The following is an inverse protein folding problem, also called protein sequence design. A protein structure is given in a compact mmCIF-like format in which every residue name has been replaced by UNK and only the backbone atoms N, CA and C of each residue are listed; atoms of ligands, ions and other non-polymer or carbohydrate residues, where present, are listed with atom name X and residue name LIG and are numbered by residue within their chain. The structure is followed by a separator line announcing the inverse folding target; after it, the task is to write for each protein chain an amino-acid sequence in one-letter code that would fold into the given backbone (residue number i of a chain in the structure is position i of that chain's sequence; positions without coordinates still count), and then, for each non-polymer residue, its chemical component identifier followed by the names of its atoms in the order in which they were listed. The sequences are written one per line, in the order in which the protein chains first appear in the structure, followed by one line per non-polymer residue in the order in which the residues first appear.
data_IF_442004288073
#
_entry.id   IF_442004288073
#
_cell.length_a   1.000
_cell.length_b   1.000
_cell.length_c   1.000
_cell.angle_alpha   90.00
_cell.angle_beta   90.00
_cell.angle_gamma   90.00
#
_symmetry.space_group_name_H-M   'P 1'
#
loop_
_entity.id
_entity.type
_entity.pdbx_description
1 polymer ?
#
# COMPACT_ATOMS: atom_id res chain seq x y z
N UNK A 1 -12.89 36.96 -30.95
CA UNK A 1 -10.97 36.45 -29.95
C UNK A 1 -11.26 36.16 -28.90
N UNK A 2 -12.06 37.20 -27.83
CA UNK A 2 -12.06 36.92 -26.39
C UNK A 2 -12.91 35.69 -25.92
N UNK A 3 -14.13 35.21 -26.41
CA UNK A 3 -14.21 33.94 -26.05
C UNK A 3 -13.65 32.82 -26.65
N UNK A 4 -13.03 33.34 -27.81
CA UNK A 4 -11.95 31.93 -28.58
C UNK A 4 -10.87 31.39 -27.34
N UNK A 5 -9.84 32.85 -26.65
CA UNK A 5 -9.41 32.40 -25.31
C UNK A 5 -9.80 31.87 -24.42
N UNK A 6 -10.91 31.96 -23.82
CA UNK A 6 -11.44 31.59 -22.92
C UNK A 6 -12.04 30.23 -22.95
N UNK A 7 -12.29 29.39 -24.17
CA UNK A 7 -12.90 28.50 -24.56
C UNK A 7 -10.99 27.28 -24.13
N UNK A 8 -10.17 28.05 -24.85
CA UNK A 8 -8.71 27.56 -25.40
C UNK A 8 -8.54 27.39 -23.37
N UNK A 9 -8.60 28.48 -22.86
CA UNK A 9 -8.36 28.43 -21.16
C UNK A 9 -8.58 27.48 -19.97
N UNK A 10 -9.95 27.64 -20.64
CA UNK A 10 -10.94 26.18 -20.01
C UNK A 10 -10.46 24.71 -20.66
N UNK A 11 -10.30 24.79 -21.85
CA UNK A 11 -9.37 23.01 -21.95
C UNK A 11 -8.45 22.79 -21.43
N UNK A 12 -7.35 23.89 -21.80
CA UNK A 12 -6.08 23.87 -20.39
C UNK A 12 -6.03 23.60 -19.53
N UNK A 13 -6.88 23.91 -18.30
CA UNK A 13 -7.14 23.80 -17.16
C UNK A 13 -7.54 22.37 -16.65
N UNK A 14 -8.80 21.96 -17.98
CA UNK A 14 -9.35 21.10 -18.30
C UNK A 14 -8.17 19.09 -18.04
N UNK A 15 -7.52 19.57 -18.91
CA UNK A 15 -5.80 19.09 -19.02
C UNK A 15 -5.07 18.83 -18.02
N UNK A 16 -5.37 19.20 -16.76
CA UNK A 16 -4.06 19.52 -15.73
C UNK A 16 -4.37 18.60 -14.35
N UNK A 17 -5.75 18.31 -14.51
CA UNK A 17 -6.20 16.99 -13.06
C UNK A 17 -5.79 15.75 -13.66
N UNK A 18 -4.07 15.87 -13.65
CA UNK A 18 -3.44 14.38 -13.26
C UNK A 18 -3.37 13.77 -11.86
N UNK A 19 -4.44 12.54 -11.60
CA UNK A 19 -4.56 12.40 -10.20
C UNK A 19 -3.61 11.67 -9.73
N UNK A 20 -2.67 12.02 -8.87
CA UNK A 20 -1.61 10.94 -8.53
C UNK A 20 -1.98 9.70 -8.25
N UNK A 21 -1.81 8.37 -9.42
CA UNK A 21 -2.06 7.05 -9.38
C UNK A 21 -1.61 6.66 -7.81
N UNK A 22 -2.25 5.63 -6.89
CA UNK A 22 -2.00 5.32 -5.96
C UNK A 22 -1.31 4.31 -6.27
N UNK A 23 0.23 3.91 -5.66
CA UNK A 23 1.27 2.68 -5.92
C UNK A 23 0.58 1.97 -4.88
N UNK A 24 0.29 1.59 -3.85
CA UNK A 24 -0.15 1.12 -2.86
C UNK A 24 -1.68 1.12 -2.00
N UNK A 25 -1.94 0.07 -1.33
CA UNK A 25 -2.76 0.19 -0.25
C UNK A 25 -2.08 -0.95 0.92
N UNK A 26 -2.86 0.42 2.05
CA UNK A 26 -2.94 -0.49 3.25
C UNK A 26 -3.80 -1.32 3.89
N UNK A 27 -3.91 -2.67 4.65
CA UNK A 27 -4.33 -3.63 5.29
C UNK A 27 -5.69 -3.00 5.50
N UNK A 28 -7.26 -3.37 5.10
CA UNK A 28 -8.56 -2.91 5.78
C UNK A 28 -9.51 -3.77 5.57
N UNK A 29 -9.90 -3.86 7.02
CA UNK A 29 -10.82 -4.99 7.15
C UNK A 29 -12.02 -4.86 6.00
N UNK A 30 -12.52 -3.64 5.88
CA UNK A 30 -13.63 -3.31 4.88
C UNK A 30 -13.17 -2.50 3.96
N UNK A 31 -12.09 -3.27 3.53
CA UNK A 31 -11.53 -2.74 1.81
C UNK A 31 -10.53 -3.99 1.49
N UNK A 32 -11.25 -5.33 1.51
CA UNK A 32 -10.42 -6.71 0.75
C UNK A 32 -10.09 -6.30 -1.17
N UNK A 33 -9.12 -6.81 -1.30
CA UNK A 33 -8.15 -6.81 -2.34
C UNK A 33 -9.44 -7.17 -3.57
N UNK A 34 -9.67 -6.35 -4.48
CA UNK A 34 -10.10 -6.87 -6.04
C UNK A 34 -9.03 -7.61 -7.22
N UNK A 35 -9.45 -7.76 -8.13
CA UNK A 35 -8.70 -7.52 -9.20
C UNK A 35 -8.24 -6.38 -9.69
N UNK A 36 -8.83 -5.50 -9.61
CA UNK A 36 -8.04 -4.28 -10.11
C UNK A 36 -7.08 -3.67 -9.54
N UNK A 37 -6.61 -4.11 -8.58
CA UNK A 37 -5.27 -3.58 -7.71
C UNK A 37 -4.34 -4.55 -7.92
N UNK A 38 -4.44 -5.11 -8.79
CA UNK A 38 -3.29 -6.21 -9.43
C UNK A 38 -2.70 -5.51 -11.21
N UNK A 39 -1.74 -4.57 -10.80
CA UNK A 39 -1.93 -3.52 -12.08
C UNK A 39 -0.21 -4.31 -12.64
N UNK A 40 0.46 -5.19 -11.73
CA UNK A 40 1.72 -5.52 -12.70
C UNK A 40 1.72 -6.22 -13.55
N UNK A 41 2.41 -6.72 -14.69
CA UNK A 41 3.04 -7.27 -15.68
C UNK A 41 2.72 -9.05 -15.25
N UNK A 42 2.07 -9.89 -15.76
CA UNK A 42 2.53 -11.50 -15.55
C UNK A 42 3.73 -11.39 -15.89
N UNK A 43 4.52 -11.93 -14.90
CA UNK A 43 5.96 -13.06 -15.01
C UNK A 43 5.57 -14.50 -15.47
N UNK A 44 6.84 -14.83 -16.60
CA UNK A 44 6.41 -16.33 -17.06
C UNK A 44 6.75 -17.49 -15.66
N UNK A 45 5.88 -17.65 -14.99
CA UNK A 45 5.77 -18.38 -14.04
C UNK A 45 4.80 -19.16 -13.85
N UNK A 46 4.59 -20.57 -13.58
CA UNK A 46 3.21 -21.02 -12.98
C UNK A 46 2.78 -20.97 -12.03
N UNK A 47 2.03 -19.37 -12.32
CA UNK A 47 1.17 -18.69 -11.08
C UNK A 47 0.00 -18.11 -11.45
N UNK A 48 -1.18 -17.99 -11.03
CA UNK A 48 -2.36 -16.94 -11.69
C UNK A 48 -2.08 -15.78 -11.69
N UNK A 49 -1.91 -15.58 -10.18
CA UNK A 49 -1.54 -14.28 -9.48
C UNK A 49 -0.31 -14.16 -8.62
N UNK A 50 0.15 -13.11 -8.59
CA UNK A 50 1.30 -13.11 -7.68
C UNK A 50 0.80 -11.60 -6.36
N UNK A 51 0.50 -11.64 -5.29
CA UNK A 51 0.61 -10.45 -4.36
C UNK A 51 2.06 -9.99 -3.88
N UNK A 52 2.56 -8.72 -4.25
CA UNK A 52 3.99 -8.19 -3.65
C UNK A 52 3.31 -7.15 -2.21
N UNK A 53 3.56 -7.33 -1.02
CA UNK A 53 3.38 -6.82 0.23
C UNK A 53 4.54 -6.60 1.16
N UNK A 54 4.41 -5.57 2.08
CA UNK A 54 5.04 -5.25 2.90
C UNK A 54 4.79 -4.76 4.39
N UNK A 55 5.75 -4.76 5.32
CA UNK A 55 5.16 -4.28 6.90
C UNK A 55 6.35 -2.84 6.75
N UNK A 56 5.61 -1.71 6.37
CA UNK A 56 6.41 -0.56 6.46
C UNK A 56 6.05 -0.21 8.17
N UNK A 57 7.15 0.82 8.41
CA UNK A 57 7.64 1.20 9.71
C UNK A 57 7.83 2.91 9.23
N UNK A 58 6.99 3.79 9.99
CA UNK A 58 7.20 4.82 10.10
C UNK A 58 7.27 5.44 12.03
N UNK A 59 8.32 6.42 11.78
CA UNK A 59 8.70 6.97 12.71
C UNK A 59 8.24 8.45 12.78
N UNK A 60 8.10 9.04 13.83
CA UNK A 60 6.96 10.00 13.50
C UNK A 60 7.70 10.89 15.00
N UNK A 61 9.16 11.76 15.31
CA UNK A 61 9.23 12.26 16.18
C UNK A 61 8.72 13.76 16.97
N UNK A 62 8.29 13.34 18.38
CA UNK A 62 7.35 14.00 18.64
C UNK A 62 8.73 15.20 19.78
N UNK A 63 9.41 14.37 20.29
CA UNK A 63 10.26 15.39 20.98
C UNK A 63 11.76 14.75 21.39
N UNK A 64 12.67 14.95 22.01
CA UNK A 64 13.99 14.63 22.57
C UNK A 64 14.14 13.27 23.09
N UNK A 65 12.69 12.44 23.54
CA UNK A 65 12.57 11.77 24.43
C UNK A 65 11.26 10.77 23.76
N UNK A 66 10.86 11.29 22.90
CA UNK A 66 9.52 10.66 22.90
C UNK A 66 9.69 10.38 21.08
N UNK A 67 9.07 9.33 20.72
CA UNK A 67 8.65 9.37 19.21
C UNK A 67 7.47 8.15 19.24
N UNK A 68 6.78 8.77 17.95
CA UNK A 68 5.27 7.11 17.57
C UNK A 68 6.27 6.44 16.97
N UNK A 69 5.48 5.40 16.43
CA UNK A 69 6.28 4.58 15.64
C UNK A 69 4.87 3.79 14.91
N UNK A 70 4.72 3.72 14.11
CA UNK A 70 3.50 3.66 12.91
C UNK A 70 4.15 2.18 12.30
N UNK A 71 2.98 1.30 12.30
CA UNK A 71 3.45 -0.07 11.18
C UNK A 71 2.04 -0.24 11.07
N UNK A 72 2.26 -0.48 9.53
CA UNK A 72 1.53 -0.80 8.74
C UNK A 72 1.90 -2.06 7.59
N UNK A 73 0.88 -2.81 7.41
CA UNK A 73 0.88 -3.52 6.55
C UNK A 73 0.37 -3.34 4.77
N UNK A 74 1.11 -3.00 3.69
CA UNK A 74 0.93 -2.46 2.17
C UNK A 74 1.25 -3.45 1.25
N UNK A 75 0.35 -3.59 0.33
CA UNK A 75 0.14 -3.98 -0.89
C UNK A 75 0.37 -2.86 -2.17
N UNK A 76 1.07 -3.59 -3.12
CA UNK A 76 1.91 -2.87 -3.71
C UNK A 76 1.26 -3.12 -5.42
N UNK A 77 0.71 -2.08 -6.27
CA UNK A 77 -0.46 -2.41 -7.28
C UNK A 77 0.24 -2.98 -8.42
N UNK A 78 1.69 -2.36 -8.45
CA UNK A 78 2.63 -2.16 -9.74
C UNK A 78 3.52 -3.15 -9.69
N UNK A 79 3.65 -3.86 -8.30
CA UNK A 79 4.31 -5.07 -8.41
C UNK A 79 3.47 -6.25 -8.12
N UNK A 80 2.12 -5.89 -8.65
CA UNK A 80 1.63 -7.89 -7.89
C UNK A 80 0.77 -8.05 -9.15
N UNK A 81 0.30 -8.82 -9.75
CA UNK A 81 0.20 -9.01 -11.43
C UNK A 81 -0.88 -10.47 -11.10
N UNK A 82 -1.48 -10.50 -12.45
CA UNK A 82 -2.26 -11.22 -12.01
C UNK A 82 -2.97 -11.94 -14.08
N UNK A 83 -2.92 -13.74 -14.06
CA UNK A 83 -3.09 -13.82 -15.59
C UNK A 83 -4.91 -13.89 -15.42
N UNK A 84 -5.16 -13.38 -16.65
CA UNK A 84 -6.61 -13.01 -17.05
C UNK A 84 -7.54 -14.65 -17.20
N UNK A 85 -6.73 -15.10 -17.89
CA UNK A 85 -7.55 -16.89 -18.15
C UNK A 85 -7.47 -17.87 -16.97
N UNK A 86 -6.41 -17.27 -15.98
CA UNK A 86 -6.18 -18.42 -14.80
C UNK A 86 -7.08 -17.88 -13.53
N UNK A 87 -7.51 -16.57 -13.45
CA UNK A 87 -8.31 -16.18 -12.34
C UNK A 87 -9.69 -16.29 -11.71
N UNK A 88 -9.63 -16.51 -10.86
CA UNK A 88 -11.39 -16.56 -10.15
C UNK A 88 -11.49 -15.82 -8.85
N UNK A 89 -12.60 -15.94 -8.37
CA UNK A 89 -12.70 -15.55 -6.99
C UNK A 89 -12.13 -16.61 -5.35
N UNK A 90 -11.78 -17.84 -5.87
CA UNK A 90 -11.08 -18.85 -4.77
C UNK A 90 -8.93 -18.07 -5.16
N UNK A 91 -8.99 -17.70 -6.20
CA UNK A 91 -7.49 -17.62 -6.40
C UNK A 91 -7.51 -15.66 -5.52
N UNK A 92 -8.73 -14.63 -5.82
CA UNK A 92 -8.48 -13.63 -5.53
C UNK A 92 -8.43 -13.95 -3.60
N UNK A 93 -9.11 -15.07 -3.20
CA UNK A 93 -9.50 -14.88 -1.48
C UNK A 93 -8.26 -15.82 -1.31
N UNK A 94 -7.35 -16.80 -1.90
CA UNK A 94 -5.92 -16.87 -1.64
C UNK A 94 -4.83 -15.99 -1.84
N UNK A 95 -5.23 -14.57 -2.37
CA UNK A 95 -4.16 -13.69 -2.94
C UNK A 95 -4.20 -12.67 -1.40
N UNK A 96 -5.64 -12.80 -1.13
CA UNK A 96 -6.25 -11.72 0.08
C UNK A 96 -5.53 -12.44 1.31
N UNK A 97 -5.53 -13.49 1.58
CA UNK A 97 -5.44 -14.42 2.58
C UNK A 97 -3.93 -13.91 2.94
N UNK A 98 -2.68 -14.34 1.80
CA UNK A 98 -1.12 -13.57 1.82
C UNK A 98 -0.87 -12.08 2.57
N UNK A 99 -2.14 -11.07 2.20
CA UNK A 99 -2.21 -9.98 2.86
C UNK A 99 -2.82 -9.79 4.40
N UNK A 100 -3.73 -10.58 4.77
CA UNK A 100 -4.04 -11.08 6.21
C UNK A 100 -3.28 -11.16 6.93
N UNK A 101 -1.91 -11.99 6.30
CA UNK A 101 -0.98 -12.66 7.47
C UNK A 101 -0.08 -11.59 7.31
N UNK A 102 0.33 -11.02 6.52
CA UNK A 102 0.85 -9.69 7.11
C UNK A 102 0.28 -8.15 7.71
N UNK A 103 -0.56 -8.70 7.41
CA UNK A 103 -1.46 -7.34 8.73
C UNK A 103 -1.22 -8.26 10.07
N UNK A 104 -1.86 -9.82 9.85
CA UNK A 104 -1.59 -10.40 11.61
C UNK A 104 0.03 -10.34 12.11
N UNK A 105 0.83 -10.28 11.08
CA UNK A 105 2.48 -9.84 11.65
C UNK A 105 2.26 -8.44 12.17
N UNK A 106 2.42 -7.58 11.13
CA UNK A 106 2.23 -5.96 11.47
C UNK A 106 1.39 -5.89 12.89
N UNK A 107 0.37 -6.37 13.52
CA UNK A 107 -0.57 -6.73 14.89
C UNK A 107 0.87 -7.09 15.62
N UNK A 108 1.26 -8.23 15.21
CA UNK A 108 1.88 -8.87 16.84
C UNK A 108 3.46 -7.90 16.71
N UNK A 109 3.79 -7.11 16.18
CA UNK A 109 5.04 -6.25 15.78
C UNK A 109 4.41 -5.20 16.63
N UNK A 110 3.08 -4.65 16.64
CA UNK A 110 2.51 -3.35 16.92
C UNK A 110 2.22 -3.73 18.56
N UNK A 111 1.96 -4.96 19.35
CA UNK A 111 1.76 -5.53 20.38
C UNK A 111 3.39 -5.52 20.94
N UNK A 112 4.32 -6.05 20.17
CA UNK A 112 6.11 -6.36 20.74
C UNK A 112 6.67 -4.85 21.18
N UNK A 113 6.25 -3.18 20.04
CA UNK A 113 6.86 -2.50 20.22
C UNK A 113 6.18 -1.43 21.66
N UNK A 114 4.80 -1.77 21.57
CA UNK A 114 3.88 -1.57 22.84
C UNK A 114 4.39 -2.15 23.90
N UNK A 115 4.78 -3.26 24.72
CA UNK A 115 5.26 -3.65 25.31
C UNK A 115 6.89 -3.79 25.54
N UNK A 116 7.40 -3.38 24.91
CA UNK A 116 9.20 -3.12 24.67
C UNK A 116 9.12 -2.07 25.51
N UNK A 117 10.07 -2.23 26.40
CA UNK A 117 11.08 -0.49 26.95
C UNK A 117 12.08 -0.09 26.53
N UNK A 118 12.12 0.40 25.73
CA UNK A 118 12.98 1.47 25.16
C UNK A 118 13.82 2.14 26.37
N UNK A 119 15.23 1.66 26.29
CA UNK A 119 16.22 2.42 26.73
C UNK A 119 16.94 3.59 25.95
N UNK A 120 16.83 5.36 26.37
CA UNK A 120 17.61 6.33 25.30
C UNK A 120 18.99 5.75 25.04
N UNK A 121 19.32 5.78 23.66
CA UNK A 121 20.43 5.66 23.39
C UNK A 121 21.89 6.60 24.68
N UNK A 122 21.21 7.73 24.84
CA UNK A 122 22.03 8.33 25.85
C UNK A 122 22.52 8.35 27.19
N UNK A 123 21.85 7.06 27.80
CA UNK A 123 22.66 5.86 28.57
C UNK A 123 23.14 4.71 28.77
N UNK A 124 23.53 4.18 27.09
CA UNK A 124 24.40 3.31 27.15
C UNK A 124 25.75 3.92 26.78
N UNK A 125 26.89 3.53 27.89
CA UNK A 125 28.06 4.25 27.97
C UNK A 125 29.13 3.26 27.56
#
# INVERSE_FOLDING_TARGET
MRSLIIVLISFLIFTSFKAQEKEHILWSETKPLTWDDFKGKPEKRFAAATTSYDIWKSTNKINDKSSTVKIEAVFFYESSWKKKSWINDQVLAHEQKHFDIVELFARKLRKQIKETRFIPNSVIK
#
